data_IF_618534836348
#
_entry.id   IF_618534836348
#
_cell.length_a   1.000
_cell.length_b   1.000
_cell.length_c   1.000
_cell.angle_alpha   90.00
_cell.angle_beta   90.00
_cell.angle_gamma   90.00
#
_symmetry.space_group_name_H-M   'P 1'
#
loop_
_entity.id
_entity.type
_entity.pdbx_description
1 polymer ?
#
# COMPACT_ATOMS: atom_id res chain seq x y z
N UNK A 1 -25.30 -65.24 29.75
CA UNK A 1 -25.66 -64.26 29.55
C UNK A 1 -25.63 -62.77 29.56
N UNK A 2 -25.01 -62.81 30.98
CA UNK A 2 -24.10 -61.68 31.44
C UNK A 2 -22.62 -61.31 30.61
N UNK A 3 -21.94 -62.74 30.29
CA UNK A 3 -20.37 -62.66 30.00
C UNK A 3 -20.62 -62.27 27.89
N UNK A 4 -21.84 -63.04 27.67
CA UNK A 4 -21.57 -62.41 25.95
C UNK A 4 -21.92 -60.95 26.35
N UNK A 5 -22.80 -60.65 26.64
CA UNK A 5 -23.22 -58.97 26.91
C UNK A 5 -21.85 -58.14 27.16
N UNK A 6 -21.00 -58.34 28.10
CA UNK A 6 -19.97 -57.98 28.36
C UNK A 6 -18.78 -58.16 26.90
N UNK A 7 -18.84 -58.47 26.45
CA UNK A 7 -18.00 -59.00 25.37
C UNK A 7 -18.32 -58.26 23.96
N UNK A 8 -19.65 -58.05 23.88
CA UNK A 8 -20.38 -57.38 23.28
C UNK A 8 -20.23 -55.88 22.91
N UNK A 9 -19.92 -55.43 24.44
CA UNK A 9 -20.04 -53.76 24.50
C UNK A 9 -18.38 -53.45 24.31
N UNK A 10 -17.56 -54.30 25.00
CA UNK A 10 -15.88 -54.28 25.14
C UNK A 10 -15.65 -54.10 23.49
N UNK A 11 -16.14 -55.15 22.51
CA UNK A 11 -16.02 -54.97 20.92
C UNK A 11 -16.30 -53.38 20.75
N UNK A 12 -17.34 -53.15 20.62
CA UNK A 12 -18.39 -51.75 20.60
C UNK A 12 -17.28 -50.88 20.87
N UNK A 13 -16.98 -50.81 22.04
CA UNK A 13 -16.35 -49.74 22.58
C UNK A 13 -14.38 -49.37 21.58
N UNK A 14 -13.80 -50.62 21.94
CA UNK A 14 -12.68 -50.90 21.09
C UNK A 14 -12.97 -50.60 19.61
N UNK A 15 -14.47 -50.41 18.85
CA UNK A 15 -14.25 -50.51 17.42
C UNK A 15 -14.45 -49.24 17.53
N UNK A 16 -15.14 -48.18 18.15
CA UNK A 16 -15.59 -46.79 18.28
C UNK A 16 -14.09 -46.07 18.92
N UNK A 17 -13.58 -46.39 19.51
CA UNK A 17 -11.86 -45.73 19.63
C UNK A 17 -11.13 -46.08 18.64
N UNK A 18 -11.13 -47.07 18.01
CA UNK A 18 -10.30 -47.49 16.77
C UNK A 18 -10.94 -46.26 15.66
N UNK A 19 -12.14 -46.08 15.22
CA UNK A 19 -12.90 -45.24 14.28
C UNK A 19 -12.48 -43.67 14.47
N UNK A 20 -11.87 -43.27 15.83
CA UNK A 20 -11.89 -41.82 16.29
C UNK A 20 -10.32 -41.99 15.92
N UNK A 21 -9.32 -42.70 16.29
CA UNK A 21 -8.34 -42.59 15.70
C UNK A 21 -7.50 -42.61 14.32
N UNK A 22 -8.98 -42.75 13.02
CA UNK A 22 -8.59 -42.13 12.14
C UNK A 22 -9.11 -41.22 11.43
N UNK A 23 -9.54 -40.39 12.14
CA UNK A 23 -9.81 -39.00 11.78
C UNK A 23 -9.26 -38.29 12.54
N UNK A 24 -7.45 -38.51 12.35
CA UNK A 24 -6.71 -37.86 12.45
C UNK A 24 -6.83 -36.68 11.39
N UNK A 25 -7.47 -35.52 11.35
CA UNK A 25 -7.05 -34.38 10.89
C UNK A 25 -5.89 -34.01 10.15
N UNK A 26 -6.31 -34.94 8.79
CA UNK A 26 -5.08 -34.20 7.44
C UNK A 26 -5.11 -32.88 7.62
N UNK A 27 -5.19 -31.82 8.84
CA UNK A 27 -4.15 -30.59 8.72
C UNK A 27 -3.33 -30.73 7.75
N UNK A 28 -3.57 -30.24 6.61
CA UNK A 28 -2.44 -29.79 5.64
C UNK A 28 -2.03 -28.62 5.87
N UNK A 29 -1.04 -28.62 6.94
CA UNK A 29 -0.47 -27.38 7.30
C UNK A 29 0.37 -27.05 5.99
N UNK A 30 -0.10 -26.19 5.10
CA UNK A 30 0.71 -25.19 3.69
C UNK A 30 1.94 -25.37 4.62
N UNK A 31 2.86 -25.29 3.74
CA UNK A 31 4.22 -25.21 4.06
C UNK A 31 4.70 -24.03 4.62
N UNK A 32 5.48 -23.54 5.85
CA UNK A 32 5.28 -22.46 5.87
C UNK A 32 6.59 -21.94 4.82
N UNK A 33 6.06 -20.89 4.06
CA UNK A 33 7.14 -19.95 3.62
C UNK A 33 7.86 -18.91 4.09
N UNK A 34 8.67 -18.81 3.47
CA UNK A 34 9.73 -18.06 4.28
C UNK A 34 9.16 -16.60 3.71
N UNK A 35 9.84 -15.51 4.41
CA UNK A 35 9.68 -14.03 4.18
C UNK A 35 10.27 -13.43 2.82
N UNK A 36 9.52 -12.52 2.04
CA UNK A 36 10.02 -12.19 0.89
C UNK A 36 11.48 -11.33 1.22
N UNK A 37 12.13 -10.99 0.21
CA UNK A 37 13.15 -10.42 -0.03
C UNK A 37 13.35 -9.21 -0.51
N UNK A 38 14.24 -8.29 -1.32
CA UNK A 38 14.29 -7.31 -1.68
C UNK A 38 13.80 -6.26 -1.20
N UNK A 39 14.43 -5.04 -1.51
CA UNK A 39 13.74 -3.67 -1.52
C UNK A 39 12.87 -3.46 -1.79
N UNK A 40 11.64 -2.19 -1.10
CA UNK A 40 10.72 -2.29 -1.78
C UNK A 40 10.46 -1.29 -2.81
N UNK A 41 9.84 -1.47 -3.65
CA UNK A 41 9.33 -1.30 -5.48
C UNK A 41 10.82 -1.51 -5.84
N UNK A 42 11.40 -2.73 -5.75
CA UNK A 42 12.30 -3.47 -6.55
C UNK A 42 11.27 -4.57 -7.56
N UNK A 43 11.53 -4.96 -8.63
CA UNK A 43 10.79 -5.77 -9.37
C UNK A 43 11.81 -6.25 -9.69
N UNK A 44 11.99 -8.17 -9.97
CA UNK A 44 12.58 -8.84 -10.77
C UNK A 44 11.65 -9.03 -12.17
N UNK A 45 12.27 -9.35 -13.02
CA UNK A 45 12.10 -9.67 -14.33
C UNK A 45 12.50 -10.45 -14.99
N UNK A 46 12.28 -12.05 -15.24
CA UNK A 46 12.65 -12.97 -15.65
C UNK A 46 12.32 -13.28 -17.05
N UNK A 47 12.89 -13.37 -17.86
CA UNK A 47 12.99 -12.69 -19.28
C UNK A 47 14.43 -13.35 -19.75
N UNK A 48 14.97 -14.01 -21.30
CA UNK A 48 15.89 -14.13 -21.94
C UNK A 48 16.76 -12.64 -22.67
N UNK A 49 18.06 -12.67 -22.38
CA UNK A 49 18.63 -11.41 -22.30
C UNK A 49 18.52 -10.61 -23.17
N UNK A 50 18.50 -10.94 -24.41
CA UNK A 50 18.28 -10.39 -25.74
C UNK A 50 16.60 -9.84 -26.04
N UNK A 51 15.49 -10.52 -25.14
CA UNK A 51 13.95 -9.74 -25.29
C UNK A 51 14.37 -8.55 -23.92
N UNK A 52 15.03 -8.59 -23.09
CA UNK A 52 15.20 -7.75 -22.36
C UNK A 52 15.55 -6.62 -22.74
N UNK A 53 16.71 -6.76 -23.67
CA UNK A 53 17.67 -5.67 -24.51
C UNK A 53 17.01 -5.01 -25.44
N UNK A 54 16.07 -5.93 -25.61
CA UNK A 54 14.79 -5.04 -27.09
C UNK A 54 13.51 -5.13 -26.39
N UNK A 55 12.73 -4.88 -27.25
CA UNK A 55 11.25 -4.35 -27.54
C UNK A 55 10.18 -4.79 -25.79
N UNK A 56 10.66 -5.88 -25.53
CA UNK A 56 10.05 -6.00 -24.12
C UNK A 56 10.46 -5.59 -23.22
N UNK A 57 11.89 -5.50 -23.13
CA UNK A 57 12.59 -4.84 -22.51
C UNK A 57 12.17 -3.11 -22.23
N UNK A 58 12.06 -2.91 -23.27
CA UNK A 58 11.61 -1.18 -23.32
C UNK A 58 10.67 -0.95 -22.52
N UNK A 59 9.53 -1.72 -23.69
CA UNK A 59 7.69 -1.41 -23.25
C UNK A 59 7.87 -1.34 -21.15
N UNK A 60 8.34 -2.12 -20.88
CA UNK A 60 8.42 -2.73 -19.18
C UNK A 60 9.00 -1.64 -18.44
N UNK A 61 10.06 -0.93 -19.54
CA UNK A 61 10.73 0.29 -18.77
C UNK A 61 9.99 1.73 -18.98
N UNK A 62 9.36 1.77 -19.90
CA UNK A 62 8.40 2.63 -20.39
C UNK A 62 7.67 3.22 -19.40
N UNK A 63 6.56 1.73 -18.85
CA UNK A 63 5.71 1.99 -18.16
C UNK A 63 6.07 1.64 -16.25
N UNK A 64 6.97 1.28 -16.00
CA UNK A 64 7.38 0.61 -14.56
C UNK A 64 8.50 1.21 -14.20
N UNK A 65 9.67 1.89 -15.40
CA UNK A 65 10.69 2.62 -14.84
C UNK A 65 10.80 3.91 -15.26
N UNK A 66 9.10 4.53 -15.56
CA UNK A 66 9.01 5.70 -15.69
C UNK A 66 9.35 6.77 -14.19
N UNK A 67 9.26 8.41 -14.21
CA UNK A 67 9.32 8.89 -13.33
C UNK A 67 8.34 8.40 -12.20
N UNK A 68 8.36 8.77 -11.03
CA UNK A 68 7.13 8.62 -10.06
C UNK A 68 6.60 10.00 -9.80
N UNK A 69 5.55 10.59 -10.12
CA UNK A 69 4.91 11.84 -9.95
C UNK A 69 4.48 12.17 -8.73
N UNK A 70 5.05 13.58 -8.29
CA UNK A 70 4.72 14.57 -7.60
C UNK A 70 6.36 13.85 -6.40
N UNK A 71 7.41 13.61 -7.26
CA UNK A 71 8.76 13.75 -6.96
C UNK A 71 9.52 14.95 -6.81
N UNK A 72 10.14 15.53 -6.38
CA UNK A 72 11.17 16.75 -6.53
C UNK A 72 12.44 16.96 -6.93
N UNK A 73 12.78 15.45 -7.32
CA UNK A 73 13.65 14.75 -8.15
C UNK A 73 13.45 13.85 -8.56
N UNK A 74 13.88 13.18 -10.01
CA UNK A 74 13.46 12.02 -10.94
C UNK A 74 13.76 10.90 -10.31
N UNK A 75 12.96 9.88 -9.69
CA UNK A 75 12.72 8.45 -9.27
C UNK A 75 11.74 7.87 -9.40
N UNK A 76 12.44 6.48 -10.79
CA UNK A 76 12.06 5.46 -10.86
C UNK A 76 10.62 4.93 -10.16
N UNK A 77 9.66 4.63 -11.08
CA UNK A 77 7.94 3.97 -10.56
C UNK A 77 8.71 2.63 -9.60
N UNK A 78 9.24 1.86 -10.42
CA UNK A 78 9.89 0.71 -9.64
C UNK A 78 11.27 0.29 -10.26
N UNK A 79 11.96 0.00 -9.68
CA UNK A 79 13.38 -0.42 -9.63
C UNK A 79 13.58 -1.98 -10.43
N UNK A 80 13.35 -1.68 -11.72
CA UNK A 80 13.89 -3.12 -12.19
C UNK A 80 15.09 -3.54 -12.35
N UNK A 81 14.96 -5.51 -11.92
CA UNK A 81 15.70 -6.50 -11.99
C UNK A 81 15.66 -7.53 -13.18
N UNK A 82 16.75 -7.19 -13.72
CA UNK A 82 17.02 -8.50 -15.28
C UNK A 82 17.62 -9.97 -14.58
N UNK A 83 16.45 -11.22 -14.75
CA UNK A 83 16.94 -12.05 -14.40
C UNK A 83 16.95 -12.98 -15.77
N UNK A 84 18.00 -14.22 -16.06
CA UNK A 84 17.97 -14.71 -17.19
C UNK A 84 16.87 -16.23 -16.02
N UNK A 85 16.28 -17.41 -17.37
CA UNK A 85 15.31 -18.18 -16.66
C UNK A 85 15.80 -19.32 -16.44
N UNK A 86 17.56 -19.39 -16.81
CA UNK A 86 18.19 -20.36 -16.12
C UNK A 86 19.06 -19.70 -14.79
N UNK A 87 19.26 -18.41 -14.59
CA UNK A 87 19.62 -17.88 -13.21
C UNK A 87 18.81 -17.91 -12.07
N UNK A 88 17.49 -18.13 -12.84
CA UNK A 88 16.31 -18.28 -11.39
C UNK A 88 15.82 -19.49 -10.91
N UNK A 89 16.65 -18.83 -10.08
CA UNK A 89 17.15 -20.11 -8.77
C UNK A 89 15.75 -19.59 -7.09
N UNK A 90 16.12 -20.25 -6.29
CA UNK A 90 15.67 -20.02 -4.88
C UNK A 90 16.24 -18.93 -4.23
N UNK A 91 17.25 -18.09 -4.62
CA UNK A 91 17.52 -16.53 -4.35
C UNK A 91 16.56 -15.58 -4.89
N UNK A 92 16.24 -15.83 -6.02
CA UNK A 92 15.50 -14.72 -6.82
C UNK A 92 14.27 -15.02 -6.59
N UNK A 93 13.98 -16.27 -6.47
CA UNK A 93 12.63 -17.04 -6.49
C UNK A 93 11.88 -16.46 -4.98
N UNK A 94 12.51 -16.17 -3.98
CA UNK A 94 11.42 -15.29 -2.90
C UNK A 94 11.75 -14.53 -2.84
N UNK A 95 11.61 -13.52 -4.00
CA UNK A 95 11.92 -11.85 -4.19
C UNK A 95 10.45 -11.67 -3.85
N UNK A 96 10.09 -10.07 -3.18
CA UNK A 96 8.81 -9.47 -3.18
C UNK A 96 7.84 -9.51 -4.38
N UNK A 97 8.52 -9.17 -5.53
CA UNK A 97 7.69 -8.66 -6.76
C UNK A 97 8.22 -9.35 -7.93
N UNK A 98 7.93 -10.16 -9.05
CA UNK A 98 8.42 -10.65 -9.91
C UNK A 98 7.59 -10.76 -11.16
N UNK A 99 8.19 -9.99 -12.10
CA UNK A 99 7.41 -10.18 -13.63
C UNK A 99 7.96 -11.38 -14.52
N UNK A 100 7.25 -12.22 -14.81
CA UNK A 100 7.69 -13.57 -15.40
C UNK A 100 7.07 -13.58 -16.75
N UNK A 101 8.08 -13.39 -17.96
CA UNK A 101 7.66 -13.62 -19.24
C UNK A 101 7.78 -15.30 -19.68
N UNK A 102 6.30 -14.96 -20.52
CA UNK A 102 6.09 -16.71 -21.09
C UNK A 102 6.05 -16.35 -22.63
N UNK A 103 6.92 -16.87 -23.28
CA UNK A 103 6.48 -16.85 -24.59
C UNK A 103 6.15 -18.16 -25.31
N UNK A 104 5.11 -18.72 -25.87
CA UNK A 104 5.24 -19.70 -26.35
C UNK A 104 3.92 -19.93 -27.80
N UNK A 105 4.37 -20.01 -28.80
CA UNK A 105 3.14 -19.94 -30.10
C UNK A 105 2.12 -21.04 -29.69
N UNK A 106 2.08 -22.15 -28.51
CA UNK A 106 1.18 -22.67 -28.47
C UNK A 106 0.19 -22.05 -26.85
N UNK A 107 0.30 -20.90 -26.70
CA UNK A 107 -0.41 -20.14 -25.66
C UNK A 107 -1.65 -19.45 -26.39
N UNK A 108 -3.19 -20.20 -25.98
CA UNK A 108 -4.29 -20.19 -26.40
C UNK A 108 -5.02 -18.82 -26.29
N UNK A 109 -4.79 -17.90 -24.83
CA UNK A 109 -5.35 -16.84 -24.33
C UNK A 109 -3.86 -16.12 -23.62
N UNK A 110 -3.30 -15.41 -25.06
CA UNK A 110 -2.86 -14.09 -24.37
C UNK A 110 -3.04 -13.27 -23.02
N UNK A 111 -2.06 -12.82 -22.50
CA UNK A 111 -2.65 -11.94 -21.24
C UNK A 111 -2.01 -12.01 -20.27
N UNK A 112 -2.36 -11.71 -18.93
CA UNK A 112 -1.79 -11.61 -17.80
C UNK A 112 -2.13 -12.36 -16.85
N UNK A 113 -1.54 -13.12 -15.72
CA UNK A 113 -1.85 -13.74 -14.89
C UNK A 113 -1.25 -13.48 -13.18
N UNK A 114 -1.91 -13.51 -11.68
CA UNK A 114 -1.93 -12.65 -11.71
C UNK A 114 -1.68 -13.80 -10.03
N UNK A 115 -0.25 -14.35 -9.63
CA UNK A 115 0.06 -15.69 -8.62
C UNK A 115 0.57 -15.20 -7.19
N UNK A 116 -0.18 -15.58 -6.56
CA UNK A 116 0.36 -14.90 -4.78
C UNK A 116 1.29 -15.90 -4.22
N UNK A 117 1.99 -15.18 -3.43
CA UNK A 117 2.68 -16.57 -2.40
C UNK A 117 3.22 -17.74 -2.61
N UNK A 118 3.94 -17.89 -3.99
CA UNK A 118 4.26 -19.37 -4.80
C UNK A 118 5.50 -19.51 -3.88
N UNK A 119 6.31 -18.81 -3.79
CA UNK A 119 8.18 -19.17 -3.19
C UNK A 119 8.04 -18.91 -1.60
N UNK A 120 7.41 -17.35 -1.45
CA UNK A 120 7.71 -16.79 -0.32
C UNK A 120 6.54 -16.09 -0.10
N UNK A 121 5.97 -15.17 1.37
CA UNK A 121 5.05 -14.51 1.62
C UNK A 121 5.26 -13.23 2.57
N UNK A 122 4.86 -12.29 2.13
CA UNK A 122 3.28 -12.33 1.09
C UNK A 122 4.44 -11.49 0.24
N UNK A 123 3.90 -12.10 -1.42
CA UNK A 123 4.51 -12.35 -2.37
C UNK A 123 3.73 -11.90 -3.62
N UNK A 124 4.30 -11.18 -4.20
CA UNK A 124 3.31 -10.55 -5.73
C UNK A 124 4.10 -11.11 -6.91
N UNK A 125 3.46 -12.40 -8.03
CA UNK A 125 3.90 -12.55 -9.41
C UNK A 125 2.94 -12.26 -10.23
N UNK A 126 3.65 -11.62 -11.36
CA UNK A 126 2.85 -11.35 -12.54
C UNK A 126 3.43 -11.88 -13.79
N UNK A 127 2.63 -12.77 -14.37
CA UNK A 127 2.79 -13.57 -15.45
C UNK A 127 2.27 -13.32 -16.73
N UNK A 128 2.79 -12.84 -17.98
CA UNK A 128 3.08 -12.46 -18.80
C UNK A 128 3.07 -13.65 -19.50
N UNK A 129 1.87 -13.94 -20.66
CA UNK A 129 1.68 -15.10 -21.14
C UNK A 129 1.58 -14.75 -22.51
N UNK A 130 2.47 -14.97 -23.75
CA UNK A 130 1.77 -14.61 -25.19
C UNK A 130 2.56 -15.03 -26.16
N UNK A 131 1.92 -15.55 -27.46
CA UNK A 131 2.58 -16.30 -28.31
C UNK A 131 4.05 -15.91 -29.06
N UNK A 132 4.39 -14.82 -28.76
CA UNK A 132 5.87 -14.30 -29.52
C UNK A 132 5.94 -12.77 -29.19
N UNK A 133 6.84 -12.13 -29.61
CA UNK A 133 7.55 -10.65 -29.36
C UNK A 133 6.61 -9.71 -29.18
N UNK A 134 5.51 -9.45 -30.35
CA UNK A 134 4.92 -8.46 -31.15
C UNK A 134 3.66 -8.68 -30.00
N UNK A 135 2.84 -9.85 -29.70
CA UNK A 135 1.90 -9.99 -29.25
C UNK A 135 2.17 -9.59 -27.39
N UNK A 136 3.73 -10.07 -27.19
CA UNK A 136 3.89 -10.03 -25.78
C UNK A 136 3.90 -7.97 -25.30
N UNK A 137 3.97 -7.85 -26.64
CA UNK A 137 3.99 -5.91 -26.10
C UNK A 137 2.89 -5.29 -26.36
N UNK A 138 2.47 -6.09 -26.56
CA UNK A 138 0.94 -5.37 -26.98
C UNK A 138 0.06 -6.17 -26.00
N UNK A 139 0.27 -6.98 -25.12
CA UNK A 139 -0.07 -7.41 -23.73
C UNK A 139 0.26 -6.50 -22.96
N UNK A 140 1.39 -6.27 -22.99
CA UNK A 140 2.21 -5.33 -21.70
C UNK A 140 1.60 -3.95 -21.84
N UNK A 141 0.92 -3.50 -23.15
CA UNK A 141 0.50 -2.17 -23.52
C UNK A 141 -0.61 -1.88 -23.05
N UNK A 142 -1.43 -3.09 -23.21
CA UNK A 142 -3.20 -3.00 -22.97
C UNK A 142 -3.34 -3.40 -21.35
N UNK A 143 -2.65 -3.71 -20.55
CA UNK A 143 -2.69 -4.09 -19.35
C UNK A 143 -1.61 -3.84 -18.21
N UNK A 144 -0.68 -2.48 -19.10
CA UNK A 144 0.41 -1.64 -18.05
C UNK A 144 -0.34 -1.42 -16.52
N UNK A 145 -1.63 -0.90 -16.57
CA UNK A 145 -2.42 -0.09 -15.51
C UNK A 145 -2.58 -1.04 -14.49
N UNK A 146 -3.31 -2.66 -14.84
CA UNK A 146 -3.30 -3.63 -14.26
C UNK A 146 -2.16 -3.88 -13.58
N UNK A 147 -1.37 -4.30 -14.48
CA UNK A 147 0.09 -4.58 -13.72
C UNK A 147 0.97 -3.65 -12.15
N UNK A 148 0.68 -2.29 -12.72
CA UNK A 148 1.16 -1.35 -11.87
C UNK A 148 0.20 -1.12 -10.87
N UNK A 149 -1.10 -1.21 -10.90
CA UNK A 149 -2.07 -1.41 -9.79
C UNK A 149 -1.93 -2.46 -8.67
N UNK A 150 -1.67 -3.62 -9.38
CA UNK A 150 -1.12 -4.93 -8.31
C UNK A 150 0.17 -4.59 -8.07
N UNK A 151 1.16 -4.16 -8.73
CA UNK A 151 2.86 -3.92 -7.69
C UNK A 151 1.99 -3.02 -6.70
N UNK A 152 1.78 -1.85 -6.73
CA UNK A 152 1.50 -0.88 -5.94
C UNK A 152 0.29 -1.53 -4.36
N UNK A 153 -0.59 -1.99 -4.81
CA UNK A 153 -1.55 -3.20 -3.96
C UNK A 153 -0.61 -3.90 -2.81
N UNK A 154 0.10 -4.42 -3.57
CA UNK A 154 1.17 -5.44 -3.21
C UNK A 154 2.28 -4.57 -2.47
N UNK A 155 2.88 -3.85 -2.54
CA UNK A 155 3.20 -3.00 -1.61
C UNK A 155 2.43 -2.43 -0.21
N UNK A 156 1.67 -1.41 -0.92
CA UNK A 156 0.79 -1.05 0.17
C UNK A 156 -0.04 -2.22 1.53
N UNK A 157 -0.01 -3.28 0.81
CA UNK A 157 -0.75 -4.40 1.90
C UNK A 157 0.41 -4.38 2.89
N UNK A 158 1.79 -4.87 2.12
CA UNK A 158 3.08 -5.01 3.33
C UNK A 158 3.20 -4.35 4.21
N UNK A 159 3.57 -3.01 3.90
CA UNK A 159 2.94 -1.78 4.66
C UNK A 159 2.43 -1.81 5.94
N UNK A 160 0.93 -1.78 5.25
CA UNK A 160 -0.05 -2.15 6.24
C UNK A 160 0.20 -3.06 7.58
N UNK A 161 0.31 -4.53 7.00
CA UNK A 161 0.22 -5.47 7.35
C UNK A 161 1.65 -5.31 8.42
N UNK A 162 2.78 -5.01 8.07
CA UNK A 162 3.79 -4.40 9.04
C UNK A 162 3.21 -3.49 10.09
N UNK A 163 2.38 -2.40 9.67
CA UNK A 163 2.04 -1.52 10.75
C UNK A 163 1.48 -2.04 11.81
N UNK A 164 0.14 -2.55 11.45
CA UNK A 164 -0.78 -3.34 12.43
C UNK A 164 0.12 -4.73 12.94
N UNK A 165 1.53 -4.84 12.75
CA UNK A 165 2.17 -6.00 13.89
C UNK A 165 2.52 -5.29 14.90
N UNK A 166 2.98 -4.04 14.70
CA UNK A 166 3.79 -3.04 15.69
C UNK A 166 2.73 -1.61 15.57
N UNK A 167 1.86 -2.00 16.29
CA UNK A 167 0.72 -0.46 15.84
C UNK A 167 1.09 0.32 17.18
N UNK A 168 1.27 1.55 17.09
CA UNK A 168 0.88 2.50 17.98
C UNK A 168 -0.55 2.35 18.12
N UNK A 169 -1.19 1.81 19.17
CA UNK A 169 -3.24 1.72 19.22
C UNK A 169 -3.78 2.69 19.98
N UNK A 170 -2.83 3.50 20.63
CA UNK A 170 -3.51 4.47 21.33
C UNK A 170 -3.51 6.24 19.97
N UNK A 171 -2.74 6.00 20.04
CA UNK A 171 -2.63 7.18 18.56
C UNK A 171 -3.85 6.61 17.89
N UNK A 172 -3.95 5.56 17.25
CA UNK A 172 -5.28 5.33 16.77
C UNK A 172 -6.60 5.18 17.27
N UNK A 173 -6.89 5.19 18.65
CA UNK A 173 -7.92 5.30 19.15
C UNK A 173 -8.36 6.55 19.74
N UNK A 174 -6.87 7.61 19.75
CA UNK A 174 -7.07 9.34 20.15
C UNK A 174 -7.45 9.71 19.01
N UNK A 175 -6.68 9.62 17.90
CA UNK A 175 -7.74 10.22 16.47
C UNK A 175 -9.05 9.46 16.25
N UNK A 176 -9.71 8.31 16.06
CA UNK A 176 -10.86 7.94 16.29
C UNK A 176 -11.20 9.18 17.07
N UNK A 177 -11.52 8.72 18.44
CA UNK A 177 -12.60 9.61 18.93
C UNK A 177 -12.37 10.85 18.66
N UNK A 178 -11.93 11.73 18.16
CA UNK A 178 -12.13 12.98 17.61
C UNK A 178 -12.46 13.42 16.32
N UNK A 179 -11.86 12.28 15.57
CA UNK A 179 -12.41 12.05 14.15
C UNK A 179 -13.44 11.55 13.63
N UNK A 180 -14.10 10.57 14.42
CA UNK A 180 -14.95 9.31 14.20
C UNK A 180 -14.02 8.39 13.19
N UNK A 181 -12.93 8.43 12.74
CA UNK A 181 -12.24 7.60 11.69
C UNK A 181 -10.83 7.71 12.26
N UNK A 182 -10.23 6.73 11.89
CA UNK A 182 -8.28 6.70 11.75
C UNK A 182 -8.11 5.93 11.00
N UNK A 183 -6.52 5.98 10.97
CA UNK A 183 -5.34 5.00 10.04
C UNK A 183 -4.79 4.46 11.28
N UNK A 184 -4.16 3.26 10.81
CA UNK A 184 -3.49 2.41 11.22
C UNK A 184 -1.91 3.15 11.34
N UNK A 185 -1.41 3.26 12.59
CA UNK A 185 0.16 4.11 12.88
C UNK A 185 1.13 3.06 13.51
N UNK A 186 1.84 2.81 12.43
CA UNK A 186 3.25 1.73 13.25
C UNK A 186 4.06 2.52 14.23
N UNK A 187 5.01 1.89 14.96
CA UNK A 187 5.82 2.12 16.09
C UNK A 187 6.72 3.23 15.61
N UNK A 188 6.99 4.02 16.82
CA UNK A 188 7.38 5.36 16.63
C UNK A 188 7.40 6.40 15.81
N UNK A 189 5.57 6.83 15.75
CA UNK A 189 4.85 7.45 15.55
C UNK A 189 4.59 7.97 16.44
N UNK A 190 3.86 9.38 17.20
CA UNK A 190 3.57 10.00 18.16
C UNK A 190 2.84 11.29 17.57
N UNK A 191 1.91 11.55 18.92
CA UNK A 191 0.91 12.73 18.48
C UNK A 191 1.98 14.15 18.98
N UNK A 192 2.33 14.99 17.94
CA UNK A 192 2.61 16.23 17.81
C UNK A 192 1.44 17.05 18.39
N UNK A 193 0.69 17.09 17.94
CA UNK A 193 -0.54 18.22 17.69
C UNK A 193 -1.70 17.37 17.91
N UNK A 194 -2.87 17.56 18.83
CA UNK A 194 -4.30 16.86 18.81
C UNK A 194 -5.18 18.17 19.36
N UNK A 195 -6.30 18.64 18.51
CA UNK A 195 -7.52 19.39 18.79
C UNK A 195 -8.80 18.59 18.49
N UNK A 196 -9.72 19.43 18.38
CA UNK A 196 -11.17 18.87 17.89
C UNK A 196 -11.51 18.96 16.64
N UNK A 197 -10.25 20.23 16.12
CA UNK A 197 -10.18 19.85 13.98
C UNK A 197 -9.23 19.45 13.52
N UNK A 198 -8.49 19.48 13.81
CA UNK A 198 -6.75 19.06 14.13
C UNK A 198 -6.36 18.30 14.84
N UNK A 199 -5.49 17.29 14.18
CA UNK A 199 -4.28 16.48 14.86
C UNK A 199 -2.83 16.56 13.67
N UNK A 200 -1.69 16.19 14.02
CA UNK A 200 -0.46 16.04 13.79
C UNK A 200 0.18 14.52 14.35
N UNK A 201 0.24 14.04 12.77
CA UNK A 201 1.18 12.66 13.58
C UNK A 201 2.32 12.43 13.43
N UNK A 202 3.53 12.70 13.67
CA UNK A 202 4.62 12.47 13.26
C UNK A 202 5.71 10.97 13.51
N UNK A 203 6.44 10.71 12.26
CA UNK A 203 7.68 10.11 12.44
C UNK A 203 8.89 10.62 12.32
N UNK A 204 9.63 11.37 13.54
CA UNK A 204 10.65 11.80 13.24
C UNK A 204 12.35 11.44 13.35
N UNK A 205 12.79 11.29 12.73
CA UNK A 205 14.32 11.04 12.08
C UNK A 205 15.16 11.88 11.99
N UNK A 206 16.58 12.61 12.58
CA UNK A 206 17.13 13.66 12.38
C UNK A 206 17.30 14.57 10.73
N UNK A 207 16.99 13.43 9.58
CA UNK A 207 16.39 14.10 8.45
C UNK A 207 15.61 13.59 7.54
N UNK A 208 14.83 12.94 7.99
CA UNK A 208 13.55 12.35 7.51
C UNK A 208 12.29 12.48 8.42
N UNK A 209 11.31 13.24 7.60
CA UNK A 209 10.02 13.33 8.74
C UNK A 209 8.89 12.73 7.56
N UNK A 210 7.89 12.03 8.37
CA UNK A 210 7.01 11.25 7.53
C UNK A 210 5.81 11.27 8.55
N UNK A 211 5.24 12.31 7.98
CA UNK A 211 4.16 12.42 8.92
C UNK A 211 2.62 12.64 8.61
N UNK A 212 1.59 12.72 9.03
CA UNK A 212 0.66 12.40 8.79
C UNK A 212 -0.83 13.71 9.80
N UNK A 213 -1.04 14.71 8.49
CA UNK A 213 -2.28 15.16 9.20
C UNK A 213 -3.30 15.01 9.40
N UNK A 214 -4.35 14.96 9.85
CA UNK A 214 -5.56 14.86 10.03
C UNK A 214 -6.54 16.07 10.18
N UNK A 215 -7.36 16.60 9.82
CA UNK A 215 -8.31 17.70 10.29
C UNK A 215 -9.76 17.40 9.25
N UNK A 216 -10.75 18.45 9.36
CA UNK A 216 -11.81 18.31 8.78
C UNK A 216 -12.01 19.94 8.92
N UNK A 217 -13.64 20.22 8.20
CA UNK A 217 -13.86 21.63 7.67
C UNK A 217 -15.59 21.22 7.47
N UNK A 218 -16.41 21.65 7.42
CA UNK A 218 -17.80 22.11 7.21
C UNK A 218 -17.85 21.87 5.79
N UNK A 219 -18.85 21.26 5.17
CA UNK A 219 -19.72 21.43 3.51
C UNK A 219 -20.54 22.06 4.16
N UNK A 220 -19.84 23.20 2.86
CA UNK A 220 -20.63 24.42 2.67
C UNK A 220 -21.39 24.50 1.28
N UNK A 221 -21.46 23.50 0.77
CA UNK A 221 -21.34 23.73 -0.65
C UNK A 221 -21.95 22.30 -1.55
N UNK A 222 -21.66 22.04 -2.79
CA UNK A 222 -21.39 21.15 -3.78
C UNK A 222 -20.32 20.04 -4.03
N UNK A 223 -19.32 21.54 -3.44
CA UNK A 223 -17.76 21.48 -4.96
C UNK A 223 -16.69 20.86 -3.99
N UNK A 224 -16.84 20.55 -2.64
CA UNK A 224 -15.89 20.69 -1.67
C UNK A 224 -14.57 19.94 -1.67
N UNK A 225 -14.97 19.00 -3.53
CA UNK A 225 -13.51 17.63 -3.18
C UNK A 225 -13.26 18.35 -5.16
N UNK A 226 -13.56 19.64 -5.43
CA UNK A 226 -13.02 20.32 -6.47
C UNK A 226 -11.55 20.44 -5.94
N UNK A 227 -10.80 20.41 -6.89
CA UNK A 227 -9.01 21.15 -6.54
C UNK A 227 -8.95 22.14 -6.06
N UNK A 228 -9.90 23.19 -6.62
CA UNK A 228 -9.82 24.63 -5.88
C UNK A 228 -10.15 24.63 -4.50
N UNK A 229 -10.75 24.14 -3.85
CA UNK A 229 -11.76 24.14 -2.59
C UNK A 229 -10.69 23.11 -2.03
N UNK A 230 -10.36 22.17 -2.40
CA UNK A 230 -9.28 21.46 -1.53
C UNK A 230 -7.90 21.95 -1.23
N UNK A 231 -7.86 22.58 -1.94
CA UNK A 231 -5.96 23.36 -1.87
C UNK A 231 -6.70 24.93 -0.76
N UNK A 232 -7.55 25.42 -1.43
CA UNK A 232 -8.55 26.81 -0.40
C UNK A 232 -8.12 26.63 0.50
N UNK A 233 -8.99 25.34 1.24
CA UNK A 233 -9.02 24.75 2.78
C UNK A 233 -8.10 24.17 3.34
N UNK A 234 -6.90 23.66 2.75
CA UNK A 234 -6.15 23.05 3.22
C UNK A 234 -5.44 24.21 3.66
N UNK A 235 -4.70 24.87 2.90
CA UNK A 235 -4.00 26.51 2.90
C UNK A 235 -3.95 26.75 4.24
N UNK A 236 -5.74 27.23 4.40
CA UNK A 236 -6.34 28.22 5.33
C UNK A 236 -6.25 26.95 6.51
N UNK A 237 -6.19 25.84 7.07
CA UNK A 237 -5.85 25.51 7.61
C UNK A 237 -4.44 24.57 8.68
N UNK A 238 -3.76 24.43 7.14
CA UNK A 238 -2.48 24.19 7.25
C UNK A 238 -1.63 25.83 7.99
N UNK A 239 -2.06 27.19 7.66
CA UNK A 239 -1.32 28.26 7.85
C UNK A 239 -1.28 28.26 9.40
N UNK A 240 -2.93 27.83 9.85
CA UNK A 240 -3.17 28.53 11.61
C UNK A 240 -2.62 27.01 12.80
N UNK A 241 -2.40 25.59 11.58
CA UNK A 241 -1.98 24.44 12.11
C UNK A 241 -0.12 24.10 12.28
N UNK A 242 0.24 24.52 11.18
CA UNK A 242 1.54 23.83 10.99
C UNK A 242 1.97 25.03 10.55
N UNK A 243 3.06 26.12 11.92
CA UNK A 243 3.99 27.11 11.53
C UNK A 243 5.09 26.72 11.05
N UNK A 244 5.98 27.39 10.15
CA UNK A 244 7.52 26.70 10.07
C UNK A 244 8.07 27.56 10.98
N UNK A 245 9.52 27.76 10.72
CA UNK A 245 10.70 27.66 11.66
C UNK A 245 11.38 29.48 11.96
N UNK A 246 10.36 30.02 11.03
CA UNK A 246 10.68 31.19 11.18
C UNK A 246 8.82 32.17 11.13
N UNK A 247 9.19 32.88 12.06
CA UNK A 247 7.90 34.47 12.28
C UNK A 247 7.35 34.71 11.25
N UNK A 248 5.97 34.31 11.28
CA UNK A 248 5.08 34.40 10.12
C UNK A 248 5.34 33.27 8.93
N UNK A 249 6.31 32.45 9.44
CA UNK A 249 6.11 30.96 8.28
C UNK A 249 5.46 29.87 8.33
N UNK A 250 4.86 29.31 8.21
CA UNK A 250 3.59 28.26 7.41
C UNK A 250 3.58 27.41 6.54
N UNK A 251 3.00 26.32 6.35
CA UNK A 251 3.14 25.11 5.62
C UNK A 251 1.96 25.65 4.41
N UNK A 252 1.77 25.44 3.21
CA UNK A 252 1.08 25.19 2.31
C UNK A 252 0.92 24.91 1.10
N UNK A 253 0.50 24.32 0.15
CA UNK A 253 0.48 24.35 -1.23
C UNK A 253 1.36 24.68 -1.81
N UNK A 254 2.58 24.49 -2.76
CA UNK A 254 3.13 24.71 -3.35
C UNK A 254 2.51 25.39 -4.63
N UNK A 255 2.92 26.42 -5.34
CA UNK A 255 2.60 26.77 -6.88
C UNK A 255 3.45 26.65 -7.61
N UNK A 256 4.52 26.40 -7.69
CA UNK A 256 5.27 25.27 -8.73
C UNK A 256 4.37 24.47 -9.46
N UNK A 257 3.93 23.71 -8.79
CA UNK A 257 3.32 22.64 -9.68
C UNK A 257 1.57 22.73 -8.73
N UNK A 258 0.94 22.28 -10.17
CA UNK A 258 -0.74 22.17 -9.94
C UNK A 258 -0.88 20.90 -8.93
N UNK A 259 -1.71 20.82 -7.89
CA UNK A 259 -2.22 19.62 -7.11
C UNK A 259 -2.93 18.79 -8.27
N UNK A 260 -3.09 17.31 -8.13
CA UNK A 260 -4.28 16.49 -9.19
C UNK A 260 -4.83 15.71 -8.23
N UNK A 261 -6.23 15.97 -8.50
CA UNK A 261 -7.49 15.38 -7.73
C UNK A 261 -7.47 14.19 -8.56
N UNK A 262 -7.96 13.51 -7.99
CA UNK A 262 -8.08 11.97 -8.22
C UNK A 262 -9.36 11.26 -7.62
N UNK A 263 -10.68 10.65 -7.99
CA UNK A 263 -11.58 10.24 -7.43
C UNK A 263 -11.65 8.72 -7.08
N UNK A 264 -11.47 8.40 -6.02
CA UNK A 264 -10.86 6.64 -5.71
C UNK A 264 -11.94 5.92 -4.95
N UNK A 265 -12.23 4.73 -5.24
CA UNK A 265 -12.91 4.24 -4.32
C UNK A 265 -12.04 2.80 -4.27
N UNK A 266 -12.21 2.44 -2.81
CA UNK A 266 -10.93 1.46 -2.05
C UNK A 266 -11.52 1.10 -1.07
N UNK A 267 -11.53 -0.37 -0.82
CA UNK A 267 -12.39 -1.11 -0.01
C UNK A 267 -13.70 -0.92 0.24
N UNK A 268 -14.55 -0.34 -0.47
CA UNK A 268 -15.70 0.03 -0.36
C UNK A 268 -15.68 2.01 0.36
N UNK A 269 -14.86 2.41 0.30
CA UNK A 269 -14.56 3.79 0.94
C UNK A 269 -13.97 4.63 -0.44
N UNK A 270 -15.22 5.59 -0.63
CA UNK A 270 -15.09 6.65 -1.60
C UNK A 270 -14.16 7.64 -0.95
N UNK A 271 -13.48 8.57 -1.73
CA UNK A 271 -12.64 9.89 -1.29
C UNK A 271 -12.11 10.16 -2.49
N UNK A 272 -11.50 11.45 -2.11
CA UNK A 272 -11.14 12.36 -3.28
C UNK A 272 -9.47 12.13 -2.64
N UNK A 273 -8.63 11.62 -3.73
CA UNK A 273 -6.65 11.77 -3.75
C UNK A 273 -6.37 12.73 -4.22
N UNK A 274 -5.76 13.98 -3.49
CA UNK A 274 -5.21 15.45 -3.75
C UNK A 274 -3.22 15.03 -4.00
N UNK A 275 -2.59 14.65 -4.74
CA UNK A 275 -0.95 14.36 -4.63
C UNK A 275 -0.50 16.22 -5.41
N UNK A 276 0.45 16.69 -4.65
CA UNK A 276 1.16 17.48 -4.90
C UNK A 276 2.27 17.88 -3.91
N UNK A 277 2.57 18.66 -4.33
CA UNK A 277 3.94 19.53 -3.54
C UNK A 277 3.60 20.28 -2.17
N UNK A 278 4.27 20.31 -0.92
CA UNK A 278 4.11 21.43 -0.11
C UNK A 278 5.64 22.09 0.38
N UNK A 279 4.91 23.58 0.45
CA UNK A 279 6.50 24.47 0.53
C UNK A 279 5.95 24.92 2.35
N UNK A 280 6.81 26.10 2.71
CA UNK A 280 6.96 26.86 3.77
C UNK A 280 6.93 28.25 3.08
N UNK A 281 6.13 29.21 3.38
CA UNK A 281 5.97 30.18 2.93
C UNK A 281 6.98 30.94 3.51
N UNK A 282 8.02 31.93 2.79
CA UNK A 282 9.07 32.13 3.44
C UNK A 282 10.28 31.59 3.84
N UNK A 283 10.23 30.09 3.05
CA UNK A 283 11.10 29.52 3.79
C UNK A 283 11.94 28.30 2.80
N UNK A 284 12.95 27.44 2.95
CA UNK A 284 13.15 26.46 1.35
C UNK A 284 12.59 25.51 2.14
N UNK A 285 11.84 24.69 2.92
CA UNK A 285 11.23 22.93 3.34
C UNK A 285 10.08 23.11 2.50
N UNK A 286 10.38 21.55 1.59
CA UNK A 286 8.86 21.07 1.14
C UNK A 286 9.17 19.72 0.67
N UNK A 287 7.89 19.55 -0.22
CA UNK A 287 8.38 17.93 -0.45
C UNK A 287 7.22 17.84 -1.10
N UNK A 288 6.77 16.19 -0.90
CA UNK A 288 5.80 15.44 -2.08
C UNK A 288 4.54 15.77 -0.24
N UNK A 289 3.04 15.14 -0.99
CA UNK A 289 1.99 14.93 -0.20
C UNK A 289 0.97 14.41 -0.66
N UNK A 290 0.35 13.49 -0.16
CA UNK A 290 -1.15 13.11 -0.66
C UNK A 290 -1.95 13.25 0.38
N UNK A 291 -3.31 13.57 -0.13
CA UNK A 291 -4.46 13.70 0.78
C UNK A 291 -5.76 13.13 0.36
N UNK A 292 -6.13 12.16 1.48
CA UNK A 292 -7.57 11.00 1.25
C UNK A 292 -8.79 11.88 1.85
N UNK A 293 -9.62 12.62 1.44
CA UNK A 293 -10.67 13.64 1.89
C UNK A 293 -12.02 13.16 1.56
N UNK A 294 -12.46 12.40 2.95
CA UNK A 294 -14.02 11.82 2.86
C UNK A 294 -14.90 12.81 3.05
N UNK A 295 -16.28 12.30 2.52
CA UNK A 295 -17.37 13.16 3.34
C UNK A 295 -17.30 12.06 4.88
N UNK A 296 -17.43 13.18 6.10
CA UNK A 296 -18.82 12.49 6.92
C UNK A 296 -19.61 11.16 6.60
N UNK A 297 -20.05 10.33 7.70
CA UNK A 297 -20.99 9.54 7.43
C UNK A 297 -22.42 10.47 7.89
N UNK A 298 -22.66 11.67 8.01
CA UNK A 298 -23.38 11.85 8.21
C UNK A 298 -23.55 13.53 6.72
N UNK A 299 -22.78 13.38 6.48
CA UNK A 299 -21.94 14.15 4.89
C UNK A 299 -21.95 15.82 5.69
N UNK A 300 -21.87 16.23 7.28
CA UNK A 300 -21.85 17.45 7.25
C UNK A 300 -20.59 17.91 7.13
N UNK A 301 -19.22 17.39 7.08
CA UNK A 301 -17.78 17.81 7.25
C UNK A 301 -17.16 16.75 6.20
N UNK A 302 -15.51 17.09 5.72
CA UNK A 302 -14.88 16.73 4.93
C UNK A 302 -13.89 16.33 6.16
N UNK A 303 -13.54 15.00 5.99
CA UNK A 303 -12.29 14.41 6.83
C UNK A 303 -11.78 14.38 6.03
N UNK A 304 -10.09 14.88 6.32
CA UNK A 304 -8.78 14.61 5.43
C UNK A 304 -7.92 13.96 6.37
N UNK A 305 -6.95 12.76 5.63
CA UNK A 305 -6.19 12.62 6.20
C UNK A 305 -5.25 12.43 5.08
N UNK A 306 -4.28 13.44 5.75
CA UNK A 306 -2.47 13.97 4.81
C UNK A 306 -1.60 13.03 5.12
N UNK A 307 -0.49 12.52 4.37
CA UNK A 307 0.84 12.42 4.30
C UNK A 307 1.09 13.06 3.84
N UNK A 308 2.64 13.47 4.23
CA UNK A 308 4.08 14.12 3.67
C UNK A 308 5.38 14.10 4.35
N UNK A 309 6.14 14.14 3.24
CA UNK A 309 7.96 14.00 3.85
C UNK A 309 8.27 14.85 3.77
N UNK A 310 9.62 14.96 4.87
CA UNK A 310 10.22 15.96 4.23
C UNK A 310 11.58 14.98 4.37
N UNK A 311 12.42 15.19 3.41
CA UNK A 311 13.94 14.43 3.46
C UNK A 311 15.19 15.23 2.66
N UNK A 312 15.63 16.15 3.13
CA UNK A 312 16.56 16.84 1.82
C UNK A 312 17.60 16.37 1.17
N UNK A 313 17.90 15.17 1.81
CA UNK A 313 18.96 14.68 1.68
C UNK A 313 18.90 12.95 0.70
N UNK A 314 17.91 12.38 0.84
CA UNK A 314 17.20 11.18 0.55
C UNK A 314 16.56 11.22 -0.50
N UNK A 315 15.95 10.34 -1.61
CA UNK A 315 15.34 10.00 -2.16
C UNK A 315 13.55 9.72 -1.24
N UNK A 316 12.43 10.07 -2.26
CA UNK A 316 11.92 10.27 -1.29
C UNK A 316 10.45 9.22 -1.69
N UNK A 317 10.48 8.91 -2.98
CA UNK A 317 9.33 7.67 -3.56
C UNK A 317 9.10 6.76 -2.20
N UNK A 318 10.20 5.97 -1.35
CA UNK A 318 9.77 5.31 -1.07
C UNK A 318 9.55 5.83 0.68
N UNK A 319 9.97 6.63 1.29
CA UNK A 319 9.28 7.67 2.16
C UNK A 319 8.08 7.49 2.13
N UNK A 320 7.61 8.18 0.85
CA UNK A 320 6.09 8.49 -0.13
C UNK A 320 5.48 7.02 0.46
N UNK A 321 5.84 6.08 -0.33
CA UNK A 321 4.55 5.10 -0.28
C UNK A 321 4.53 4.82 1.06
N UNK A 322 5.14 4.58 2.02
CA UNK A 322 5.58 4.36 3.14
C UNK A 322 4.11 4.93 4.22
N UNK A 323 3.85 6.18 4.11
CA UNK A 323 3.46 7.46 4.75
C UNK A 323 1.61 7.22 4.16
N UNK A 324 1.79 7.52 2.68
CA UNK A 324 0.68 7.18 2.07
C UNK A 324 0.22 5.39 1.91
N UNK A 325 0.95 4.89 2.74
CA UNK A 325 0.36 3.27 2.70
C UNK A 325 -0.50 3.44 3.86
N UNK A 326 0.07 4.24 4.57
CA UNK A 326 -1.25 4.20 6.07
C UNK A 326 -2.39 5.05 6.27
N UNK A 327 -2.60 5.68 4.55
CA UNK A 327 -3.96 6.57 4.79
C UNK A 327 -4.83 5.51 3.72
N UNK A 328 -4.33 4.16 3.21
CA UNK A 328 -5.28 3.00 2.93
C UNK A 328 -5.42 2.26 3.67
N UNK A 329 -4.83 2.60 5.54
CA UNK A 329 -5.76 1.82 6.52
C UNK A 329 -7.19 2.00 7.12
N UNK A 330 -7.48 3.59 6.53
CA UNK A 330 -8.57 4.12 7.05
C UNK A 330 -9.47 3.26 7.59
N UNK A 331 -9.95 3.67 8.51
CA UNK A 331 -11.63 2.94 8.95
C UNK A 331 -12.27 3.87 9.53
N UNK A 332 -13.50 3.72 9.38
CA UNK A 332 -14.35 4.58 10.74
C UNK A 332 -14.63 3.99 12.10
N UNK A 333 -14.75 4.65 13.00
CA UNK A 333 -14.58 4.15 14.30
C UNK A 333 -15.91 3.12 14.67
N UNK A 334 -17.24 3.14 14.22
CA UNK A 334 -17.96 2.14 14.30
C UNK A 334 -17.93 0.50 13.67
N UNK A 335 -16.80 0.58 12.68
CA UNK A 335 -16.51 -0.42 11.65
C UNK A 335 -14.86 -0.96 12.66
N UNK A 336 -14.14 -0.04 13.49
CA UNK A 336 -12.86 -0.84 14.10
C UNK A 336 -13.02 -1.64 14.88
N UNK A 337 -12.74 -3.18 14.18
CA UNK A 337 -12.49 -4.55 15.59
C UNK A 337 -11.63 -4.31 16.78
N UNK A 338 -11.73 -4.13 17.64
CA UNK A 338 -10.31 -4.41 19.00
C UNK A 338 -9.88 -5.91 18.41
N UNK A 339 -8.91 -5.26 17.74
CA UNK A 339 -7.89 -6.48 17.50
C UNK A 339 -6.84 -6.68 18.59
N UNK A 340 -8.01 -6.77 19.84
CA UNK A 340 -7.55 -7.34 21.08
C UNK A 340 -8.62 -8.60 21.64
N UNK A 341 -9.01 -9.58 21.18
CA UNK A 341 -9.05 -10.85 21.63
C UNK A 341 -8.49 -12.12 21.25
#
# INVERSE_FOLDING_TARGET
>A
MKDHMKRIITTIVAAALAAMAVTSCKSSREPLLPNVSGKAGEVIVVIEKNLWDAEIGDVLREYLARDCDFLPQPEPLYSLAYVAPKGFNNMFQVHRNIIMIHLDSAVKEPGIEFINNRWARPQCIIRINATDVDNCVEVIRENHQKIETRLEQAERDRVVANARLYEETDIRLNVAKVFGGSCVFPSGYSIKRISDDFAWIGYDNTYVYRDVLVYRYPVTGSDELTEENMVAHRNEILRENVPGMFEGSYMTTSKVTEPKVTYMNYKGHEFAEMRGFWEVEKDFMGGPFVSHSFYSLDGSEILVFEAFVYAPKYEKRQYMRQTEALLYSFQWADTMVDVKQ
#
